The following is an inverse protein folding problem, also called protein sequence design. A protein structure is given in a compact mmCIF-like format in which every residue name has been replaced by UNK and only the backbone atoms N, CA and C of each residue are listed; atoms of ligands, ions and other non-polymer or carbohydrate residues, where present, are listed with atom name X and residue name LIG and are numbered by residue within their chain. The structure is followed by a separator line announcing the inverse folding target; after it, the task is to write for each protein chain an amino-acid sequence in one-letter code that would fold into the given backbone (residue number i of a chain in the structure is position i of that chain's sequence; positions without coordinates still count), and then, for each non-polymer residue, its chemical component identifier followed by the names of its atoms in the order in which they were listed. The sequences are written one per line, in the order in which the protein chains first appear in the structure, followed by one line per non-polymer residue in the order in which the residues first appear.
data_IF_125746787904
#
_entry.id   IF_125746787904
#
_cell.length_a   1.000
_cell.length_b   1.000
_cell.length_c   1.000
_cell.angle_alpha   90.00
_cell.angle_beta   90.00
_cell.angle_gamma   90.00
#
_symmetry.space_group_name_H-M   'P 1'
#
loop_
_entity.id
_entity.type
_entity.pdbx_description
1 polymer ?
#
# COMPACT_ATOMS: atom_id res chain seq x y z
N UNK A 1 -0.52 18.35 -12.30
CA UNK A 1 -0.25 16.64 -12.06
C UNK A 1 -0.76 15.96 -12.78
N UNK A 2 -0.26 15.37 -14.01
CA UNK A 2 -1.45 14.50 -14.88
C UNK A 2 -2.22 13.83 -14.03
N UNK A 3 -3.64 14.06 -13.66
CA UNK A 3 -4.51 13.30 -13.00
C UNK A 3 -5.11 12.04 -14.03
N UNK A 4 -4.42 11.79 -15.22
CA UNK A 4 -4.19 10.29 -15.88
C UNK A 4 -3.31 9.41 -15.81
N UNK A 5 -3.01 9.57 -14.47
CA UNK A 5 -1.45 8.45 -14.54
C UNK A 5 -1.83 8.35 -12.61
N UNK A 6 -3.01 8.57 -12.05
CA UNK A 6 -3.02 8.20 -10.75
C UNK A 6 -4.84 8.23 -10.58
N UNK A 7 -4.57 7.82 -9.35
CA UNK A 7 -6.63 7.96 -8.68
C UNK A 7 -6.66 9.05 -7.78
N UNK A 8 -6.29 10.22 -8.73
CA UNK A 8 -6.99 10.91 -7.64
C UNK A 8 -7.97 11.79 -7.53
N UNK A 9 -8.88 11.30 -8.71
CA UNK A 9 -10.49 11.42 -8.99
C UNK A 9 -11.47 10.55 -7.77
N UNK A 10 -10.65 9.58 -7.34
CA UNK A 10 -11.01 8.65 -6.52
C UNK A 10 -10.53 8.64 -5.05
N UNK A 11 -11.46 9.15 -4.58
CA UNK A 11 -10.63 9.52 -2.89
C UNK A 11 -11.44 8.27 -1.98
N UNK A 12 -9.82 7.78 -0.99
CA UNK A 12 -10.62 6.61 0.15
C UNK A 12 -11.19 7.21 0.66
N UNK A 13 -11.55 6.33 1.38
CA UNK A 13 -12.88 6.59 2.81
C UNK A 13 -12.31 7.69 3.83
N UNK A 14 -11.15 7.18 4.42
CA UNK A 14 -10.53 8.30 5.32
C UNK A 14 -10.74 10.03 4.81
N UNK A 15 -10.76 10.06 3.46
CA UNK A 15 -10.50 11.79 2.68
C UNK A 15 -11.91 12.01 2.50
N UNK A 16 -13.00 11.38 2.44
CA UNK A 16 -14.38 11.65 2.43
C UNK A 16 -14.99 12.65 3.52
N UNK A 17 -15.45 13.58 2.89
CA UNK A 17 -16.47 13.91 4.21
C UNK A 17 -17.11 13.46 5.09
N UNK A 18 -17.54 13.63 6.51
CA UNK A 18 -18.02 12.49 7.39
C UNK A 18 -19.58 11.97 6.56
N UNK A 19 -20.40 13.13 6.42
CA UNK A 19 -21.98 12.62 5.60
C UNK A 19 -21.13 12.05 4.15
N UNK A 20 -20.96 12.38 3.45
CA UNK A 20 -20.39 11.16 2.56
C UNK A 20 -19.48 9.59 2.40
N UNK A 21 -18.75 9.75 3.69
CA UNK A 21 -18.34 8.88 4.10
C UNK A 21 -19.55 7.94 5.34
N UNK A 22 -20.53 8.04 5.56
CA UNK A 22 -21.24 7.85 6.25
C UNK A 22 -22.30 7.11 5.36
N UNK A 23 -22.50 8.04 4.29
CA UNK A 23 -23.56 7.41 2.60
C UNK A 23 -22.84 6.05 2.20
N UNK A 24 -21.49 6.41 1.90
CA UNK A 24 -21.22 5.15 1.39
C UNK A 24 -20.83 3.89 2.69
N UNK A 25 -20.75 3.67 3.75
CA UNK A 25 -21.11 3.01 4.83
C UNK A 25 -22.04 2.34 5.07
N UNK A 26 -23.31 3.24 4.79
CA UNK A 26 -24.33 2.41 4.93
C UNK A 26 -24.96 1.81 3.27
N UNK A 27 -24.01 1.92 2.45
CA UNK A 27 -24.71 1.38 1.42
C UNK A 27 -23.31 -0.48 1.06
N UNK A 28 -22.75 -0.27 2.01
CA UNK A 28 -22.14 -1.47 2.56
C UNK A 28 -22.81 -2.22 3.83
N UNK A 29 -23.39 -1.73 4.25
CA UNK A 29 -24.36 -2.61 5.43
C UNK A 29 -23.89 -2.30 6.77
N UNK A 30 -22.68 -0.86 6.86
CA UNK A 30 -21.87 -0.87 7.95
C UNK A 30 -22.52 0.59 8.79
N UNK A 31 -23.89 -0.43 9.11
CA UNK A 31 -24.75 0.88 9.59
C UNK A 31 -23.99 1.28 10.79
N UNK A 32 -23.56 0.83 11.79
CA UNK A 32 -23.01 1.36 13.04
C UNK A 32 -21.72 2.91 13.44
N UNK A 33 -20.95 1.94 11.87
CA UNK A 33 -19.92 3.02 11.99
C UNK A 33 -20.18 4.37 11.27
N UNK A 34 -21.39 3.91 10.11
CA UNK A 34 -22.01 5.41 9.57
C UNK A 34 -22.95 5.99 10.25
N UNK A 35 -23.60 5.89 11.24
CA UNK A 35 -24.25 6.26 12.39
C UNK A 35 -23.61 7.25 13.73
N UNK A 36 -21.91 6.84 13.63
CA UNK A 36 -21.09 6.96 14.99
C UNK A 36 -20.51 8.84 13.91
N UNK A 37 -20.47 8.63 12.41
CA UNK A 37 -19.98 9.57 11.67
C UNK A 37 -21.05 10.62 11.70
N UNK A 38 -22.46 10.13 12.05
CA UNK A 38 -23.22 11.15 11.53
C UNK A 38 -23.71 12.24 12.78
N UNK A 39 -23.37 11.42 14.16
CA UNK A 39 -23.97 11.58 15.66
C UNK A 39 -22.88 12.70 15.75
N UNK A 40 -22.00 12.34 15.34
CA UNK A 40 -20.59 13.55 15.96
C UNK A 40 -20.40 14.89 15.07
N UNK A 41 -21.04 14.75 13.72
CA UNK A 41 -21.57 16.82 12.99
C UNK A 41 -22.11 17.72 14.05
N UNK A 42 -23.25 16.50 14.46
CA UNK A 42 -24.50 17.77 15.45
C UNK A 42 -23.34 17.87 16.41
N UNK A 43 -22.31 17.62 17.01
CA UNK A 43 -21.40 18.26 18.43
C UNK A 43 -20.34 19.14 18.54
N UNK A 44 -19.68 19.31 17.07
CA UNK A 44 -17.99 19.69 17.02
C UNK A 44 -17.77 20.68 15.45
N UNK A 45 -17.63 21.93 15.37
CA UNK A 45 -17.41 22.83 14.57
C UNK A 45 -16.18 21.97 13.22
N UNK A 46 -16.66 21.99 12.12
CA UNK A 46 -15.70 21.24 11.67
C UNK A 46 -14.54 21.79 11.36
N UNK A 47 -13.54 20.77 12.07
CA UNK A 47 -12.27 20.32 11.48
C UNK A 47 -12.31 19.03 10.51
N UNK A 48 -11.78 19.82 9.48
CA UNK A 48 -11.29 18.75 8.02
C UNK A 48 -10.31 17.71 9.04
N UNK A 49 -10.75 16.27 9.23
CA UNK A 49 -9.22 15.36 9.17
C UNK A 49 -9.34 15.00 10.87
N UNK A 50 -10.07 15.15 11.45
CA UNK A 50 -10.67 14.67 12.92
C UNK A 50 -11.86 14.12 13.05
N UNK A 51 -11.82 12.66 12.48
CA UNK A 51 -12.84 11.64 12.85
C UNK A 51 -13.02 11.32 14.98
N UNK A 52 -14.06 11.50 15.67
CA UNK A 52 -13.91 11.14 16.88
C UNK A 52 -14.51 9.92 17.39
N UNK A 53 -14.01 9.27 18.08
CA UNK A 53 -13.93 8.40 18.87
C UNK A 53 -15.10 7.21 19.16
N UNK A 54 -15.42 6.84 17.62
CA UNK A 54 -16.11 5.52 17.58
C UNK A 54 -15.22 4.73 17.22
N UNK A 55 -14.62 3.54 18.02
CA UNK A 55 -13.24 2.71 18.20
C UNK A 55 -11.98 3.16 16.82
N UNK A 56 -11.11 3.75 17.23
CA UNK A 56 -10.48 3.78 16.42
C UNK A 56 -10.02 2.94 14.86
N UNK A 57 -10.71 3.21 13.47
CA UNK A 57 -10.99 2.36 12.97
C UNK A 57 -9.77 2.42 11.55
N UNK A 58 -8.90 1.19 11.96
CA UNK A 58 -7.90 1.65 10.53
C UNK A 58 -8.29 2.41 9.55
N UNK A 59 -8.86 1.90 8.36
CA UNK A 59 -9.66 2.54 7.33
C UNK A 59 -10.09 3.77 7.31
N UNK A 60 -10.13 4.40 8.46
CA UNK A 60 -10.09 6.20 8.71
C UNK A 60 -9.33 7.19 8.49
N UNK A 61 -8.25 6.57 8.23
CA UNK A 61 -6.96 7.35 8.61
C UNK A 61 -5.92 7.44 6.75
N UNK A 62 -5.56 8.53 6.96
CA UNK A 62 -4.96 9.05 5.82
C UNK A 62 -3.49 9.04 5.91
N UNK A 63 -2.90 9.24 7.20
CA UNK A 63 -1.17 9.13 7.40
C UNK A 63 -0.89 7.90 7.43
N UNK A 64 0.62 7.63 7.29
CA UNK A 64 1.10 6.82 7.04
C UNK A 64 2.39 7.08 7.74
N UNK A 65 3.42 6.07 8.70
CA UNK A 65 4.12 6.18 9.06
C UNK A 65 5.42 5.20 8.04
N UNK A 66 6.43 5.47 8.14
CA UNK A 66 7.54 4.53 6.85
C UNK A 66 8.52 3.78 7.78
N UNK A 67 8.21 2.47 8.06
CA UNK A 67 9.29 1.64 8.83
C UNK A 67 10.35 0.83 7.82
N UNK A 68 11.52 0.73 7.97
CA UNK A 68 12.26 -0.06 7.25
C UNK A 68 13.29 -1.34 8.08
N UNK A 69 13.57 -2.13 7.32
CA UNK A 69 13.79 -3.58 7.58
C UNK A 69 15.05 -3.75 6.54
N UNK A 70 16.40 -3.56 7.54
CA UNK A 70 17.27 -4.21 6.98
C UNK A 70 17.32 -5.48 6.33
N UNK A 71 18.37 -5.91 5.00
CA UNK A 71 18.78 -7.08 4.57
C UNK A 71 19.79 -7.79 5.49
N UNK A 72 19.69 -8.98 6.44
CA UNK A 72 19.92 -9.52 7.01
C UNK A 72 20.75 -11.04 7.04
N UNK A 73 21.93 -11.40 7.46
CA UNK A 73 22.19 -12.80 7.40
C UNK A 73 21.37 -14.28 7.72
N UNK A 74 21.14 -15.02 6.89
CA UNK A 74 20.24 -16.20 7.46
C UNK A 74 20.26 -16.57 8.85
N UNK A 75 19.30 -16.48 9.77
CA UNK A 75 19.30 -17.27 11.12
C UNK A 75 19.12 -15.99 11.85
N UNK A 76 19.50 -14.60 11.25
CA UNK A 76 18.80 -13.49 12.12
C UNK A 76 17.69 -14.08 13.22
N UNK A 77 17.59 -13.87 14.30
CA UNK A 77 16.07 -13.85 15.42
C UNK A 77 15.98 -12.06 15.29
N UNK A 78 14.80 -11.98 15.30
CA UNK A 78 14.03 -10.64 15.96
C UNK A 78 14.80 -9.42 15.15
N UNK A 79 14.62 -9.30 14.17
CA UNK A 79 15.51 -8.13 13.42
C UNK A 79 14.37 -6.68 13.34
N UNK A 80 15.76 -5.55 13.62
CA UNK A 80 14.84 -4.15 14.29
C UNK A 80 14.22 -3.72 12.96
N UNK A 81 13.19 -2.77 13.09
CA UNK A 81 12.75 -2.20 12.25
C UNK A 81 13.31 -0.53 12.80
N UNK A 82 13.26 0.09 11.66
CA UNK A 82 13.56 1.72 12.32
C UNK A 82 12.88 2.53 10.99
N UNK A 83 12.92 3.98 11.60
CA UNK A 83 12.49 4.94 10.73
C UNK A 83 12.72 4.96 9.38
N UNK A 84 12.22 4.87 8.12
CA UNK A 84 12.64 4.83 7.06
C UNK A 84 13.65 5.98 6.49
N UNK A 85 13.44 7.26 7.30
CA UNK A 85 14.66 8.14 6.87
C UNK A 85 15.49 8.15 7.83
N UNK A 86 15.97 7.41 9.19
CA UNK A 86 16.86 7.29 9.79
C UNK A 86 18.21 5.88 9.24
N UNK A 87 18.08 5.79 7.76
CA UNK A 87 18.28 4.43 7.56
C UNK A 87 19.74 5.35 6.54
N UNK A 88 20.79 4.32 6.22
CA UNK A 88 21.76 4.62 4.98
C UNK A 88 21.25 4.51 3.67
N UNK A 89 21.17 5.42 2.22
CA UNK A 89 21.02 5.41 1.35
C UNK A 89 22.01 4.38 0.78
N UNK A 90 21.40 3.81 -0.28
CA UNK A 90 22.44 2.78 -0.70
C UNK A 90 23.07 3.65 -1.99
N UNK A 91 23.97 4.33 -2.25
CA UNK A 91 23.92 5.34 -3.84
C UNK A 91 24.71 4.37 -4.79
N UNK A 92 24.91 3.23 -4.90
CA UNK A 92 25.15 2.10 -5.45
C UNK A 92 23.81 1.72 -6.13
N UNK A 93 22.89 2.07 -6.21
CA UNK A 93 21.26 1.60 -6.83
C UNK A 93 21.24 2.64 -8.18
N UNK A 94 22.06 3.77 -8.11
CA UNK A 94 21.63 4.82 -8.97
C UNK A 94 21.93 4.26 -10.41
N UNK A 95 21.21 4.52 -11.48
CA UNK A 95 21.15 3.90 -12.48
C UNK A 95 21.60 2.54 -12.49
N UNK A 96 21.07 1.63 -11.57
CA UNK A 96 20.90 0.16 -11.36
C UNK A 96 19.17 -0.46 -11.63
N UNK A 97 19.27 -1.39 -11.96
CA UNK A 97 17.96 -2.19 -12.18
C UNK A 97 17.87 -2.65 -11.15
N UNK A 98 16.71 -2.76 -10.18
CA UNK A 98 16.17 -3.42 -8.94
C UNK A 98 14.66 -4.75 -9.10
N UNK A 99 14.45 -5.39 -8.53
CA UNK A 99 13.20 -6.24 -8.07
C UNK A 99 12.82 -5.47 -6.98
N UNK A 100 11.39 -5.24 -7.32
CA UNK A 100 10.19 -5.04 -5.90
C UNK A 100 9.18 -6.13 -5.99
N UNK A 101 9.11 -6.07 -4.70
CA UNK A 101 8.40 -7.50 -4.57
C UNK A 101 7.32 -7.25 -2.89
N UNK A 102 6.03 -7.75 -3.17
CA UNK A 102 4.99 -7.85 -2.08
C UNK A 102 5.29 -8.55 -0.58
N UNK A 103 5.85 -7.84 0.11
CA UNK A 103 6.10 -9.22 0.98
C UNK A 103 4.86 -9.24 2.34
N UNK A 104 4.31 -7.93 2.57
CA UNK A 104 2.79 -8.41 3.21
C UNK A 104 2.02 -6.96 2.90
N UNK A 105 0.49 -7.53 2.92
CA UNK A 105 -0.58 -6.98 2.78
C UNK A 105 -1.54 -7.49 4.13
N UNK A 106 -1.44 -6.54 4.76
CA UNK A 106 -2.01 -6.32 6.06
C UNK A 106 -3.48 -5.47 6.09
N UNK A 107 -4.51 -6.47 6.52
CA UNK A 107 -5.78 -6.17 6.76
C UNK A 107 -6.25 -6.17 8.48
N UNK A 108 -5.85 -5.04 8.79
CA UNK A 108 -6.47 -4.90 10.30
C UNK A 108 -7.67 -4.73 10.61
N UNK A 109 -8.53 -3.87 9.77
CA UNK A 109 -9.90 -3.60 9.84
C UNK A 109 -9.82 -2.63 7.89
N UNK A 110 -10.79 -3.33 7.36
CA UNK A 110 -11.19 -2.44 6.14
C UNK A 110 -13.11 -2.42 6.38
N UNK A 111 -13.54 -1.84 6.09
CA UNK A 111 -15.10 -1.27 6.10
C UNK A 111 -15.85 -2.90 5.41
N UNK A 112 -16.96 -3.47 6.02
CA UNK A 112 -17.64 -4.32 6.37
C UNK A 112 -17.10 -5.73 7.39
N UNK A 113 -17.30 -6.80 7.60
CA UNK A 113 -16.90 -7.89 8.15
C UNK A 113 -16.29 -8.71 7.66
N UNK A 114 -15.50 -9.66 7.88
CA UNK A 114 -15.48 -11.11 8.07
C UNK A 114 -14.62 -10.91 6.87
N UNK A 115 -14.31 -11.52 5.53
CA UNK A 115 -13.32 -12.03 4.48
C UNK A 115 -13.36 -10.54 3.29
N UNK A 116 -12.30 -10.04 3.31
CA UNK A 116 -12.09 -9.15 2.07
C UNK A 116 -11.48 -9.64 0.93
N UNK A 117 -12.03 -9.02 -0.08
CA UNK A 117 -11.61 -8.94 -1.49
C UNK A 117 -10.95 -7.76 -1.94
N UNK A 118 -9.79 -7.47 -1.83
CA UNK A 118 -8.88 -6.41 -1.77
C UNK A 118 -8.02 -6.35 -3.68
N UNK A 119 -8.97 -5.43 -4.31
CA UNK A 119 -7.94 -5.01 -5.45
C UNK A 119 -6.49 -4.40 -5.00
N UNK A 120 -5.37 -4.59 -5.21
CA UNK A 120 -4.06 -3.90 -4.85
C UNK A 120 -3.74 -3.20 -6.74
N UNK A 121 -3.35 -1.92 -6.12
CA UNK A 121 -2.77 -1.34 -7.40
C UNK A 121 -1.26 -0.47 -7.00
N UNK A 122 -0.73 -1.48 -7.68
CA UNK A 122 0.68 -0.48 -7.16
C UNK A 122 1.65 0.08 -8.20
N UNK A 123 2.09 1.37 -8.21
CA UNK A 123 2.59 2.05 -9.22
C UNK A 123 3.92 2.97 -9.01
N UNK A 124 5.21 2.30 -9.69
CA UNK A 124 6.46 2.82 -10.37
C UNK A 124 6.95 3.50 -11.15
N UNK A 125 8.05 4.18 -11.30
CA UNK A 125 8.74 4.88 -12.29
C UNK A 125 9.85 3.92 -12.68
N UNK A 126 9.85 3.55 -13.84
CA UNK A 126 11.18 3.11 -14.79
C UNK A 126 11.70 4.10 -15.47
N UNK A 127 12.83 4.72 -14.76
CA UNK A 127 13.88 5.58 -15.41
C UNK A 127 15.01 5.76 -16.26
N UNK A 128 14.34 5.24 -17.72
CA UNK A 128 16.05 5.16 -18.38
C UNK A 128 16.32 6.36 -19.00
N UNK A 129 17.23 6.61 -19.27
CA UNK A 129 18.52 7.13 -19.79
C UNK A 129 18.00 8.99 -20.38
N UNK A 130 16.32 8.76 -21.06
CA UNK A 130 16.04 9.98 -21.90
C UNK A 130 14.60 9.54 -21.61
N UNK A 131 13.97 8.71 -20.80
CA UNK A 131 12.24 8.72 -20.59
C UNK A 131 11.95 8.01 -19.47
N UNK A 132 11.11 8.26 -18.87
CA UNK A 132 10.46 8.03 -17.66
C UNK A 132 9.01 7.01 -18.36
N UNK A 133 8.54 5.59 -17.69
CA UNK A 133 8.19 5.34 -17.65
C UNK A 133 7.26 5.06 -16.59
N UNK A 134 6.09 5.14 -16.33
CA UNK A 134 4.66 5.30 -15.48
C UNK A 134 4.08 3.32 -15.48
N UNK A 135 4.86 2.82 -14.88
CA UNK A 135 3.70 1.44 -14.29
C UNK A 135 2.96 1.02 -13.56
N UNK A 136 2.11 -0.01 -13.77
CA UNK A 136 1.19 -0.19 -13.10
C UNK A 136 1.23 -1.88 -12.98
N UNK A 137 1.25 -2.32 -11.61
CA UNK A 137 0.63 -3.51 -11.36
C UNK A 137 -0.80 -3.78 -10.51
N UNK A 138 -1.66 -4.54 -10.95
CA UNK A 138 -2.58 -5.41 -10.10
C UNK A 138 -2.85 -6.25 -10.01
N UNK A 139 -3.01 -6.55 -8.69
CA UNK A 139 -3.05 -8.16 -8.02
C UNK A 139 -4.68 -7.62 -7.62
N UNK A 140 -5.67 -9.11 -7.27
CA UNK A 140 -6.36 -9.17 -6.05
C UNK A 140 -6.07 -9.96 -4.95
N UNK A 141 -5.90 -9.83 -3.30
CA UNK A 141 -6.18 -10.90 -2.23
C UNK A 141 -7.35 -11.18 -1.45
N UNK A 142 -7.52 -11.74 -1.42
CA UNK A 142 -8.27 -12.60 -0.43
C UNK A 142 -7.77 -12.59 1.02
N UNK A 143 -8.26 -12.22 2.11
CA UNK A 143 -7.69 -11.00 3.63
C UNK A 143 -9.03 -11.27 4.33
N UNK A 144 -8.58 -12.11 5.74
CA UNK A 144 -9.83 -12.17 6.44
C UNK A 144 -9.26 -11.24 7.49
N UNK A 145 -10.17 -10.07 8.10
CA UNK A 145 -9.95 -9.48 9.25
C UNK A 145 -8.90 -9.54 10.14
N UNK A 146 -8.13 -8.92 10.68
CA UNK A 146 -6.60 -9.03 11.03
C UNK A 146 -6.26 -9.84 11.42
N UNK A 147 -6.10 -10.45 9.73
CA UNK A 147 -5.13 -11.44 9.42
C UNK A 147 -4.42 -10.62 7.77
N UNK A 148 -3.30 -11.55 7.34
CA UNK A 148 -2.60 -10.68 5.70
C UNK A 148 -2.86 -11.67 5.09
N UNK A 149 -2.61 -11.06 3.49
CA UNK A 149 -2.61 -12.04 2.71
C UNK A 149 -1.54 -13.50 2.71
N UNK A 150 -2.09 -14.16 1.77
CA UNK A 150 -1.31 -15.48 2.00
C UNK A 150 -0.03 -15.18 0.80
N UNK A 151 0.88 -13.99 1.13
CA UNK A 151 1.49 -14.28 0.40
C UNK A 151 3.16 -13.35 0.80
N UNK A 152 4.73 -14.07 0.06
CA UNK A 152 5.61 -13.96 0.48
C UNK A 152 6.53 -13.65 -0.45
N UNK A 153 7.32 -12.38 -0.31
CA UNK A 153 8.23 -11.96 -1.71
C UNK A 153 7.72 -12.12 -3.31
N UNK A 154 6.18 -11.84 -2.96
CA UNK A 154 5.69 -12.12 -4.47
C UNK A 154 6.26 -10.76 -5.48
N UNK A 155 6.63 -11.36 -7.00
CA UNK A 155 7.58 -10.62 -7.70
C UNK A 155 5.61 -9.01 -7.87
N UNK A 156 6.59 -7.98 -7.97
CA UNK A 156 5.61 -6.56 -8.85
C UNK A 156 6.19 -6.70 -10.05
N UNK A 157 7.69 -6.02 -9.87
CA UNK A 157 8.66 -5.70 -11.01
C UNK A 157 9.78 -6.33 -10.89
N UNK A 158 10.08 -6.63 -12.00
CA UNK A 158 11.45 -6.97 -12.26
C UNK A 158 12.23 -6.61 -13.22
N UNK A 159 13.45 -6.07 -12.72
CA UNK A 159 14.47 -5.09 -13.38
C UNK A 159 14.55 -3.61 -13.43
N UNK A 160 13.12 -3.01 -12.93
CA UNK A 160 12.94 -1.46 -13.00
C UNK A 160 14.30 -0.96 -12.66
N UNK A 161 14.69 0.01 -13.48
CA UNK A 161 15.43 1.51 -13.41
C UNK A 161 15.76 2.58 -12.75
N UNK A 162 16.56 2.44 -11.73
CA UNK A 162 16.45 3.37 -10.91
C UNK A 162 17.05 5.31 -11.81
N UNK A 163 16.55 5.89 -11.53
CA UNK A 163 16.91 7.16 -11.57
C UNK A 163 18.08 8.33 -10.67
N UNK A 164 18.90 9.02 -10.67
CA UNK A 164 19.66 9.68 -10.49
C UNK A 164 19.20 10.30 -8.89
N UNK A 165 18.08 10.45 -8.85
CA UNK A 165 17.46 10.94 -8.17
C UNK A 165 16.55 10.24 -6.94
N UNK A 166 16.54 8.95 -7.56
CA UNK A 166 15.60 7.79 -7.03
C UNK A 166 14.77 7.49 -7.01
N UNK A 167 13.55 7.00 -6.36
CA UNK A 167 12.19 6.27 -7.20
C UNK A 167 10.91 6.74 -6.28
N UNK A 168 10.06 7.29 -7.23
CA UNK A 168 8.42 7.21 -6.37
C UNK A 168 7.59 5.65 -6.82
N UNK A 169 7.06 5.40 -5.37
CA UNK A 169 5.96 4.33 -5.04
C UNK A 169 5.06 5.14 -5.04
N UNK A 170 3.35 4.63 -5.38
CA UNK A 170 2.23 4.77 -5.19
C UNK A 170 1.60 3.72 -4.83
N UNK A 171 0.85 2.99 -3.95
CA UNK A 171 -0.22 1.89 -3.67
C UNK A 171 -1.74 2.80 -3.32
N UNK A 172 -2.91 1.98 -3.86
CA UNK A 172 -3.90 2.08 -4.20
C UNK A 172 -4.62 0.53 -3.75
N UNK A 173 -5.47 0.73 -2.66
CA UNK A 173 -6.15 -0.31 -2.09
C UNK A 173 -7.40 -0.21 -2.14
N UNK A 174 -8.73 -1.01 -2.52
CA UNK A 174 -9.84 -1.10 -2.58
C UNK A 174 -10.37 -2.30 -2.49
N UNK A 175 -11.09 -2.52 -1.47
CA UNK A 175 -12.20 -3.30 -0.66
C UNK A 175 -13.04 -3.06 -1.85
N UNK A 176 -13.49 -4.47 -2.62
CA UNK A 176 -14.68 -5.09 -2.90
C UNK A 176 -15.62 -5.88 -2.73
N UNK A 177 -16.80 -5.20 -3.09
CA UNK A 177 -17.85 -5.77 -2.28
C UNK A 177 -18.85 -5.96 -3.25
N UNK A 178 -19.03 -5.71 -4.37
CA UNK A 178 -19.60 -6.05 -5.27
C UNK A 178 -19.28 -7.42 -6.35
N UNK A 179 -20.35 -8.55 -6.22
CA UNK A 179 -20.19 -10.03 -7.04
C UNK A 179 -20.35 -9.84 -8.36
N UNK A 180 -20.53 -8.54 -8.83
CA UNK A 180 -20.74 -8.31 -10.60
C UNK A 180 -18.59 -7.94 -10.72
N UNK A 181 -18.09 -7.33 -9.53
CA UNK A 181 -16.95 -6.82 -10.01
C UNK A 181 -16.02 -8.19 -9.40
N UNK A 182 -16.49 -8.95 -8.75
CA UNK A 182 -15.70 -10.22 -8.83
C UNK A 182 -15.58 -11.11 -9.54
N UNK A 183 -16.19 -11.11 -10.75
CA UNK A 183 -16.22 -11.50 -12.03
C UNK A 183 -14.84 -10.87 -12.92
N UNK A 184 -14.75 -9.02 -12.72
CA UNK A 184 -13.72 -8.66 -13.50
C UNK A 184 -12.22 -9.21 -12.73
N UNK A 185 -12.48 -9.46 -11.51
CA UNK A 185 -11.78 -9.74 -10.46
C UNK A 185 -10.91 -11.38 -10.75
N UNK A 186 -11.97 -11.92 -11.39
CA UNK A 186 -12.22 -13.38 -11.73
C UNK A 186 -11.35 -13.46 -13.14
N UNK A 187 -11.64 -12.46 -14.08
CA UNK A 187 -10.53 -12.15 -15.01
C UNK A 187 -9.37 -11.65 -14.89
N UNK A 188 -8.99 -11.11 -14.10
CA UNK A 188 -7.49 -10.41 -13.72
C UNK A 188 -6.61 -11.67 -13.31
N UNK A 189 -7.43 -12.54 -12.39
CA UNK A 189 -6.59 -13.74 -11.63
C UNK A 189 -6.84 -14.79 -12.73
N UNK A 190 -7.40 -14.53 -13.80
CA UNK A 190 -7.22 -15.35 -15.33
C UNK A 190 -5.74 -15.56 -15.69
N UNK A 191 -5.22 -16.94 -15.87
CA UNK A 191 -4.07 -17.34 -16.34
C UNK A 191 -3.60 -16.97 -17.63
N UNK A 192 -4.84 -16.58 -18.30
CA UNK A 192 -4.29 -16.15 -19.56
C UNK A 192 -4.14 -14.60 -19.38
N UNK A 193 -4.54 -13.29 -18.72
CA UNK A 193 -4.08 -11.74 -18.05
C UNK A 193 -2.93 -12.71 -17.59
N UNK A 194 -2.82 -12.89 -16.69
CA UNK A 194 -1.12 -13.38 -15.59
C UNK A 194 0.00 -13.51 -16.65
N UNK A 195 -0.70 -14.41 -17.71
CA UNK A 195 0.51 -14.83 -19.02
C UNK A 195 0.80 -13.81 -19.73
N UNK A 196 -0.46 -12.74 -20.26
CA UNK A 196 -0.01 -11.55 -20.60
C UNK A 196 1.20 -10.59 -20.11
N UNK A 197 0.47 -10.49 -19.46
CA UNK A 197 1.95 -9.54 -18.20
C UNK A 197 3.37 -10.30 -18.18
N UNK A 198 3.49 -11.60 -17.92
CA UNK A 198 4.48 -12.12 -18.24
C UNK A 198 5.51 -11.85 -19.34
N UNK A 199 4.51 -11.52 -20.53
CA UNK A 199 5.14 -11.28 -21.67
C UNK A 199 5.58 -9.99 -21.96
N UNK A 200 4.89 -9.06 -21.67
CA UNK A 200 5.23 -7.67 -21.53
C UNK A 200 6.48 -7.32 -20.61
N UNK A 201 7.10 -8.82 -19.45
CA UNK A 201 8.52 -8.80 -19.26
C UNK A 201 9.57 -8.63 -19.43
N UNK A 202 9.38 -9.09 -20.65
CA UNK A 202 10.50 -9.31 -21.52
C UNK A 202 10.81 -8.17 -23.01
N UNK A 203 11.12 -7.28 -22.79
CA UNK A 203 11.91 -6.21 -23.24
C UNK A 203 10.90 -5.44 -24.36
N UNK A 204 10.52 -3.99 -23.96
CA UNK A 204 10.66 -3.29 -24.83
C UNK A 204 8.80 -2.72 -24.88
N UNK A 205 8.13 -2.04 -26.26
CA UNK A 205 7.75 -0.53 -25.55
C UNK A 205 5.89 -1.05 -25.38
N UNK A 206 5.66 -2.16 -25.26
CA UNK A 206 4.20 -2.48 -24.72
C UNK A 206 3.43 -2.56 -23.41
N UNK A 207 4.71 -1.21 -22.62
CA UNK A 207 3.97 -1.28 -21.01
C UNK A 207 2.85 -0.46 -21.02
N UNK A 208 3.34 0.80 -21.64
CA UNK A 208 2.19 1.82 -21.12
C UNK A 208 0.46 1.24 -21.63
N UNK A 209 -0.04 0.75 -22.90
CA UNK A 209 -0.89 0.22 -23.23
C UNK A 209 -1.49 -0.56 -21.68
N UNK A 210 -0.73 -1.33 -21.16
CA UNK A 210 -0.94 -2.28 -20.00
C UNK A 210 -1.21 -1.48 -18.69
N UNK A 211 -0.63 -0.90 -18.75
CA UNK A 211 -0.50 0.49 -17.23
C UNK A 211 -1.40 1.31 -17.58
N UNK A 212 -2.17 1.56 -18.73
CA UNK A 212 -3.40 2.79 -18.92
C UNK A 212 -4.24 1.37 -18.75
N UNK A 213 -4.41 0.28 -19.24
CA UNK A 213 -5.20 -0.83 -18.23
C UNK A 213 -5.47 -0.97 -17.20
N UNK A 214 -3.95 -1.33 -16.63
CA UNK A 214 -4.36 -1.37 -15.28
C UNK A 214 -4.96 -0.11 -14.59
N UNK A 215 -4.74 0.94 -14.66
CA UNK A 215 -5.72 2.17 -14.08
C UNK A 215 -7.21 2.04 -14.79
N UNK A 216 -7.21 2.13 -15.98
CA UNK A 216 -9.18 2.06 -16.22
C UNK A 216 -9.56 0.95 -15.70
N UNK A 217 -8.84 -0.23 -15.39
CA UNK A 217 -9.71 -1.08 -14.69
C UNK A 217 -9.96 -0.98 -12.77
N UNK A 218 -8.36 -0.35 -12.55
CA UNK A 218 -9.06 0.35 -10.84
C UNK A 218 -10.08 1.50 -10.99
N UNK A 219 -10.01 2.29 -11.71
CA UNK A 219 -11.16 3.60 -11.34
C UNK A 219 -12.63 2.63 -11.98
N UNK A 220 -12.84 1.58 -12.98
CA UNK A 220 -13.92 0.56 -13.25
C UNK A 220 -14.23 0.31 -12.02
N UNK A 221 -13.27 -0.51 -10.82
CA UNK A 221 -13.56 -1.11 -10.09
C UNK A 221 -14.06 -0.07 -8.61
N UNK A 222 -12.91 1.01 -8.47
CA UNK A 222 -13.12 1.92 -7.31
C UNK A 222 -14.25 2.75 -7.62
N UNK A 223 -14.98 3.08 -8.77
CA UNK A 223 -15.99 3.51 -8.95
C UNK A 223 -17.45 2.97 -8.17
N UNK A 224 -17.28 1.57 -8.40
CA UNK A 224 -18.80 1.29 -8.17
C UNK A 224 -19.03 1.44 -7.13
N UNK A 225 -20.51 1.61 -6.28
CA UNK A 225 -21.07 2.03 -5.31
C UNK A 225 -20.36 1.28 -3.69
N UNK A 226 -20.93 -0.09 -4.07
CA UNK A 226 -20.04 -1.05 -2.85
C UNK A 226 -18.59 -1.29 -2.69
N UNK A 227 -17.87 -0.91 -3.36
CA UNK A 227 -16.80 -0.92 -3.19
C UNK A 227 -16.02 0.50 -2.74
N UNK A 228 -14.94 0.03 -2.11
CA UNK A 228 -14.35 1.09 -1.08
C UNK A 228 -12.90 1.34 -1.53
N UNK A 229 -11.99 2.29 -1.71
CA UNK A 229 -10.74 2.51 -1.44
C UNK A 229 -10.94 2.91 -0.10
N UNK A 230 -9.45 2.43 0.14
CA UNK A 230 -9.37 2.40 1.75
C UNK A 230 -7.59 3.18 1.88
N UNK A 231 -6.38 2.47 1.61
CA UNK A 231 -4.98 2.95 1.36
C UNK A 231 -5.17 4.03 -0.19
N UNK A 232 -4.41 4.89 0.39
CA UNK A 232 -3.69 5.72 -1.00
C UNK A 232 -2.45 6.51 -0.77
N UNK A 233 -1.32 5.97 -0.98
CA UNK A 233 0.37 5.88 -0.49
C UNK A 233 0.79 6.51 -1.36
N UNK A 234 1.81 7.89 -0.92
CA UNK A 234 2.66 7.44 -1.92
C UNK A 234 4.10 7.69 -1.48
N UNK A 235 5.06 7.49 -1.90
CA UNK A 235 6.39 6.98 -1.09
C UNK A 235 7.53 7.77 -2.21
N UNK A 236 8.19 8.56 -1.84
CA UNK A 236 9.63 9.03 -2.46
C UNK A 236 10.65 8.37 -1.86
N UNK A 237 11.61 7.69 -2.17
CA UNK A 237 12.75 6.87 -1.90
C UNK A 237 13.86 7.74 -2.74
N UNK A 238 14.95 8.43 -1.70
CA UNK A 238 16.07 9.30 -2.63
C UNK A 238 17.13 9.13 -2.02
N UNK A 239 18.01 9.27 -2.88
CA UNK A 239 19.67 9.08 -1.93
C UNK A 239 20.14 10.49 -1.33
N UNK A 240 19.19 11.54 -0.94
CA UNK A 240 19.37 12.72 0.01
C UNK A 240 19.64 12.40 1.17
N UNK A 241 19.83 13.78 1.96
CA UNK A 241 20.24 13.08 3.20
C UNK A 241 19.28 14.16 3.72
N UNK A 242 17.95 14.79 3.66
CA UNK A 242 16.90 15.22 3.60
C UNK A 242 16.38 14.41 5.48
N UNK A 243 16.37 15.12 6.49
CA UNK A 243 15.60 14.27 7.88
C UNK A 243 14.19 13.82 7.11
N UNK A 244 13.12 14.51 6.51
CA UNK A 244 12.04 14.21 6.41
C UNK A 244 11.66 13.25 5.08
N UNK A 245 12.58 12.64 4.71
CA UNK A 245 12.36 11.71 3.37
C UNK A 245 12.97 10.79 3.51
N UNK A 246 12.32 9.82 2.89
CA UNK A 246 12.61 8.20 3.44
C UNK A 246 14.11 7.89 2.20
N UNK A 247 14.93 7.13 2.70
CA UNK A 247 16.35 7.16 1.87
C UNK A 247 16.06 5.49 1.14
N UNK A 248 16.70 5.73 -0.21
CA UNK A 248 16.76 4.46 -0.80
C UNK A 248 17.28 3.99 -0.78
N UNK A 249 17.79 2.01 -0.61
CA UNK A 249 18.37 1.28 -0.17
C UNK A 249 17.78 -0.16 0.03
N UNK A 250 18.25 -0.88 -0.50
CA UNK A 250 17.57 -2.65 -0.26
C UNK A 250 17.50 -3.05 0.81
N UNK A 251 16.08 -3.79 0.96
CA UNK A 251 15.74 -4.14 2.64
C UNK A 251 14.33 -3.97 2.58
N UNK A 252 13.33 -4.19 3.27
CA UNK A 252 11.80 -4.09 3.14
C UNK A 252 11.30 -3.14 3.70
N UNK A 253 10.36 -2.07 3.00
CA UNK A 253 9.47 -0.68 3.12
C UNK A 253 8.42 -1.07 4.11
N UNK A 254 7.94 -0.76 5.53
CA UNK A 254 6.34 -1.03 5.69
C UNK A 254 6.16 0.58 5.32
N UNK A 255 4.76 0.69 5.27
CA UNK A 255 4.04 1.43 5.14
C UNK A 255 2.58 1.09 6.00
N UNK A 256 2.45 1.76 7.44
CA UNK A 256 1.34 1.47 8.50
C UNK A 256 0.42 2.93 8.13
N UNK A 257 -0.86 2.36 8.23
CA UNK A 257 -1.98 3.23 7.71
C UNK A 257 -2.02 3.98 9.43
N UNK A 258 -1.70 4.89 9.40
CA UNK A 258 -1.89 5.53 11.19
C UNK A 258 -2.77 6.56 11.57
N UNK A 259 -3.70 7.04 12.28
CA UNK A 259 -3.85 8.24 12.59
C UNK A 259 -2.97 9.41 12.77
N UNK A 260 -2.90 10.66 12.37
CA UNK A 260 -2.14 11.88 12.34
C UNK A 260 -1.56 11.78 13.90
N UNK A 261 -2.53 12.00 14.51
CA UNK A 261 -2.10 11.93 16.34
C UNK A 261 -1.27 11.06 16.50
N UNK A 262 -0.88 9.81 16.24
CA UNK A 262 -0.04 9.35 16.61
C UNK A 262 1.65 9.18 15.69
N UNK A 263 1.20 9.88 14.85
CA UNK A 263 2.63 10.42 14.19
C UNK A 263 3.69 10.62 14.53
N UNK A 264 3.20 11.34 16.05
CA UNK A 264 4.18 12.08 16.82
C UNK A 264 4.47 10.77 17.94
N UNK A 265 4.24 10.34 18.24
CA UNK A 265 4.13 8.79 19.28
C UNK A 265 4.78 7.49 19.02
N UNK A 266 4.56 7.48 17.23
CA UNK A 266 4.99 6.15 16.77
C UNK A 266 6.73 5.66 16.81
N UNK A 267 7.17 4.61 17.72
CA UNK A 267 8.35 4.53 17.79
C UNK A 267 8.46 3.23 16.73
N UNK A 268 9.25 3.49 15.89
CA UNK A 268 9.44 2.35 14.94
C UNK A 268 10.49 1.13 16.08
N UNK A 269 11.18 1.63 17.41
CA UNK A 269 12.01 0.35 17.75
C UNK A 269 11.21 -0.20 19.24
N UNK A 270 9.77 0.10 19.27
CA UNK A 270 8.77 -0.63 19.85
C UNK A 270 8.51 -2.11 19.00
N UNK A 271 8.61 -1.91 17.52
CA UNK A 271 8.71 -2.91 17.08
C UNK A 271 9.76 -3.61 16.46
N UNK A 272 9.30 -4.90 15.84
CA UNK A 272 10.76 -6.06 15.75
C UNK A 272 9.75 -7.01 14.27
N UNK A 273 10.62 -7.20 13.67
CA UNK A 273 10.37 -8.56 13.04
C UNK A 273 10.82 -10.19 13.15
N UNK A 274 9.80 -10.99 13.78
CA UNK A 274 9.83 -12.15 14.16
C UNK A 274 10.11 -13.06 13.07
N UNK A 275 11.08 -13.13 12.80
CA UNK A 275 11.67 -14.23 11.67
C UNK A 275 11.20 -15.48 11.66
N UNK A 276 11.00 -16.15 12.95
CA UNK A 276 10.19 -17.21 13.32
C UNK A 276 9.01 -17.57 12.95
N UNK A 277 8.09 -16.54 13.53
CA UNK A 277 6.42 -16.06 13.10
C UNK A 277 6.11 -15.76 11.68
N UNK A 278 7.12 -14.87 10.99
CA UNK A 278 7.22 -14.11 9.80
C UNK A 278 6.67 -12.43 10.34
N UNK A 279 5.86 -12.51 11.09
CA UNK A 279 5.64 -11.57 11.70
C UNK A 279 6.15 -10.20 12.07
N UNK A 280 5.78 -8.98 11.80
CA UNK A 280 5.45 -7.60 13.00
C UNK A 280 4.87 -8.18 14.18
N UNK A 281 5.59 -7.95 15.02
CA UNK A 281 4.83 -7.67 17.08
C UNK A 281 5.85 -6.70 17.48
N UNK A 282 5.06 -6.54 18.43
CA UNK A 282 5.96 -5.58 19.70
C UNK A 282 6.99 -6.59 20.13
N UNK A 283 8.03 -5.22 20.59
CA UNK A 283 9.07 -6.12 21.30
C UNK A 283 9.09 -6.93 22.39
N UNK A 284 8.57 -5.87 23.14
CA UNK A 284 8.04 -6.66 24.33
C UNK A 284 6.78 -7.05 24.39
N UNK A 285 5.86 -7.11 24.08
CA UNK A 285 5.05 -8.19 23.46
C UNK A 285 4.87 -8.75 22.57
N UNK A 286 5.21 -9.86 22.17
CA UNK A 286 5.82 -10.93 21.30
C UNK A 286 3.51 -11.60 20.15
N UNK A 287 2.49 -11.09 20.85
CA UNK A 287 1.36 -11.22 21.00
C UNK A 287 0.63 -9.87 20.30
N UNK A 288 1.20 -9.01 20.46
CA UNK A 288 0.46 -7.54 19.92
C UNK A 288 1.39 -7.27 18.56
N UNK A 289 0.59 -7.81 17.60
CA UNK A 289 0.75 -7.01 15.79
C UNK A 289 0.24 -5.87 15.91
N UNK A 290 0.73 -5.05 15.19
CA UNK A 290 0.37 -3.87 14.27
C UNK A 290 -0.99 -3.74 14.39
N UNK A 291 -1.62 -2.87 15.23
CA UNK A 291 -3.21 -2.87 15.22
C UNK A 291 -3.78 -2.16 13.79
N UNK A 292 -3.25 -1.95 13.01
CA UNK A 292 -3.42 -0.86 11.85
C UNK A 292 -3.04 -1.73 10.55
N UNK A 293 -3.78 -1.42 9.08
CA UNK A 293 -3.01 -1.44 8.18
C UNK A 293 -1.89 -1.33 7.51
N UNK A 294 -1.46 -2.12 6.99
CA UNK A 294 0.14 -2.01 6.87
C UNK A 294 0.21 -2.85 5.17
N UNK A 295 1.15 -2.45 4.79
CA UNK A 295 2.41 -2.96 3.05
C UNK A 295 3.07 -3.02 3.27
N UNK A 296 3.84 -4.10 2.92
CA UNK A 296 5.40 -4.07 3.28
C UNK A 296 6.16 -4.24 1.68
N UNK A 297 6.66 -4.06 1.49
CA UNK A 297 7.68 -3.86 -0.20
C UNK A 297 9.06 -4.15 -0.01
N UNK A 298 9.88 -5.52 -0.69
CA UNK A 298 11.30 -5.53 -0.54
C UNK A 298 11.45 -4.72 -1.86
N UNK A 299 12.78 -4.16 -2.01
CA UNK A 299 13.99 -3.83 -2.93
C UNK A 299 15.06 -4.66 -2.90
N UNK A 300 15.61 -5.21 -3.97
CA UNK A 300 16.56 -5.95 -3.92
C UNK A 300 17.39 -6.18 -5.25
N UNK A 301 18.49 -5.98 -5.62
CA UNK A 301 19.23 -5.55 -7.11
C UNK A 301 18.49 -6.79 -7.87
N UNK A 302 18.40 -6.42 -9.10
CA UNK A 302 18.27 -7.41 -10.16
C UNK A 302 19.37 -8.59 -10.80
N UNK A 303 18.99 -9.45 -10.45
CA UNK A 303 20.35 -10.62 -11.14
C UNK A 303 20.57 -11.20 -12.24
N UNK A 304 19.39 -10.40 -13.16
CA UNK A 304 19.20 -10.85 -14.47
C UNK A 304 20.06 -10.42 -15.69
N UNK A 305 20.69 -11.06 -16.37
CA UNK A 305 21.22 -10.40 -17.30
C UNK A 305 20.90 -9.79 -18.87
#
# INVERSE_FOLDING_TARGET
MNTALWFDDLPILGKLPPAEAAAKLREIGEIDAAEGLTSTEQQIPQTYGTWPLLGDKPWQHTAHTLGYLAPTPPNSRDLPIQSASNVASDFSLKGDRIKITLNALRVADYPGSGTHQILFDFYAQNQLADITEHLHFNSTYRVREGERAALLNYPIFLGLNIGNDGLIFKCFTVNVKNEEDEAAIQFLDSDAFKTGLKLATTVQPAIKPLSEMAIGLTKAIANHRKNVAVQDIQIGLDFSSNPMGARLAEGVYIAVQIPETLTRVWDWSDWIYDTSTGQIVKDYSRDQLIPYNYIAFGISRYEGN
#
